data_IF_061916886862
#
_entry.id   IF_061916886862
#
_cell.length_a   1.000
_cell.length_b   1.000
_cell.length_c   1.000
_cell.angle_alpha   90.00
_cell.angle_beta   90.00
_cell.angle_gamma   90.00
#
_symmetry.space_group_name_H-M   'P 1'
#
loop_
_entity.id
_entity.type
_entity.pdbx_description
1 polymer ?
#
# COMPACT_ATOMS: atom_id res chain seq x y z
N UNK A 1 -22.57 2.22 -8.16
CA UNK A 1 -21.28 2.94 -7.89
C UNK A 1 -20.03 2.35 -8.26
N UNK A 2 -19.14 3.41 -8.80
CA UNK A 2 -18.17 2.80 -9.51
C UNK A 2 -17.12 1.95 -8.63
N UNK A 3 -17.30 0.14 -8.94
CA UNK A 3 -16.48 -0.32 -7.76
C UNK A 3 -15.02 0.10 -7.73
N UNK A 4 -14.43 0.53 -8.83
CA UNK A 4 -13.06 1.35 -8.06
C UNK A 4 -13.46 1.98 -7.24
N UNK A 5 -14.36 2.79 -6.64
CA UNK A 5 -13.88 3.51 -5.82
C UNK A 5 -14.34 2.60 -4.23
N UNK A 6 -13.94 1.68 -4.01
CA UNK A 6 -13.92 0.78 -3.13
C UNK A 6 -12.11 0.52 -2.98
N UNK A 7 -11.68 1.50 -2.74
CA UNK A 7 -9.78 1.60 -2.74
C UNK A 7 -9.38 2.28 -1.37
N UNK A 8 -8.38 1.84 -1.30
CA UNK A 8 -7.07 2.34 0.05
C UNK A 8 -6.15 3.28 -0.56
N UNK A 9 -5.07 3.93 -0.43
CA UNK A 9 -3.85 4.43 -0.43
C UNK A 9 -2.59 2.97 -0.54
N UNK A 10 -1.73 3.63 -1.62
CA UNK A 10 -0.49 2.66 -1.71
C UNK A 10 0.07 2.81 -0.36
N UNK A 11 0.18 1.86 0.57
CA UNK A 11 1.27 1.50 1.50
C UNK A 11 2.35 1.27 1.62
N UNK A 12 3.32 2.16 2.14
CA UNK A 12 5.11 1.68 1.72
C UNK A 12 5.57 1.30 3.17
N UNK A 13 4.60 0.75 4.21
CA UNK A 13 5.16 0.43 5.32
C UNK A 13 4.92 -1.10 5.72
N UNK A 14 5.31 -2.02 4.01
CA UNK A 14 4.99 -3.57 4.18
C UNK A 14 6.34 -4.05 3.96
N UNK A 15 6.99 -5.09 5.14
CA UNK A 15 8.14 -5.81 5.01
C UNK A 15 7.98 -7.22 4.78
N UNK A 16 8.73 -8.18 4.70
CA UNK A 16 8.65 -9.58 4.78
C UNK A 16 10.22 -9.80 4.70
N UNK A 17 10.44 -10.84 5.81
CA UNK A 17 11.88 -11.22 6.13
C UNK A 17 11.60 -12.54 5.71
N UNK A 18 10.38 -13.37 5.24
CA UNK A 18 10.32 -14.83 5.22
C UNK A 18 11.18 -15.04 3.77
N UNK A 19 11.34 -16.13 3.96
CA UNK A 19 11.94 -16.71 2.13
C UNK A 19 11.27 -17.29 1.26
N UNK A 20 10.61 -17.74 1.59
CA UNK A 20 8.91 -18.09 0.93
C UNK A 20 8.76 -16.47 0.11
N UNK A 21 8.55 -15.23 1.02
CA UNK A 21 7.93 -14.11 -0.17
C UNK A 21 9.33 -13.83 -0.99
N UNK A 22 10.35 -13.76 0.00
CA UNK A 22 11.83 -13.38 -0.45
C UNK A 22 11.49 -14.30 -2.48
N UNK A 23 11.59 -15.37 -2.03
CA UNK A 23 12.13 -16.29 -3.30
C UNK A 23 10.67 -15.83 -4.18
N UNK A 24 9.67 -15.43 -4.17
CA UNK A 24 8.60 -15.16 -5.02
C UNK A 24 9.01 -13.32 -5.87
N UNK A 25 9.74 -12.53 -4.80
CA UNK A 25 9.55 -11.67 -4.76
C UNK A 25 11.13 -11.36 -5.95
N UNK A 26 12.02 -12.55 -5.53
CA UNK A 26 13.24 -12.79 -7.06
C UNK A 26 12.48 -13.41 -7.89
N UNK A 27 11.50 -14.38 -8.16
CA UNK A 27 11.25 -14.47 -9.50
C UNK A 27 10.54 -13.48 -10.24
N UNK A 28 9.77 -12.81 -9.61
CA UNK A 28 8.73 -11.40 -10.09
C UNK A 28 10.24 -10.47 -10.88
N UNK A 29 11.03 -10.50 -9.80
CA UNK A 29 12.55 -9.75 -10.17
C UNK A 29 12.86 -9.71 -11.69
N UNK A 30 13.40 -11.54 -11.99
CA UNK A 30 13.59 -11.79 -12.91
C UNK A 30 12.69 -11.66 -14.25
N UNK A 31 11.74 -11.87 -14.09
CA UNK A 31 10.51 -11.31 -15.42
C UNK A 31 10.96 -9.90 -15.03
N UNK A 32 10.64 -9.26 -14.98
CA UNK A 32 10.52 -7.61 -14.78
C UNK A 32 11.68 -7.34 -15.58
N UNK A 33 12.81 -7.99 -15.11
CA UNK A 33 14.23 -7.08 -15.42
C UNK A 33 14.38 -7.45 -16.92
N UNK A 34 14.22 -9.08 -17.13
CA UNK A 34 13.99 -9.78 -18.08
C UNK A 34 12.98 -8.44 -19.45
N UNK A 35 11.98 -8.24 -19.09
CA UNK A 35 10.79 -7.31 -19.67
C UNK A 35 11.63 -5.97 -19.72
N UNK A 36 11.95 -5.22 -18.47
CA UNK A 36 12.44 -4.08 -18.77
C UNK A 36 13.84 -3.60 -19.26
N UNK A 37 14.79 -4.80 -19.52
CA UNK A 37 16.08 -4.54 -20.14
C UNK A 37 16.71 -3.91 -18.62
N UNK A 38 16.92 -2.80 -19.46
CA UNK A 38 18.23 -1.84 -18.29
C UNK A 38 17.34 -1.15 -17.17
N UNK A 39 17.47 -1.59 -16.00
CA UNK A 39 16.73 -1.59 -14.52
C UNK A 39 18.28 -1.01 -13.45
N UNK A 40 17.98 -0.22 -12.57
CA UNK A 40 18.45 -0.49 -11.67
C UNK A 40 18.12 -1.25 -10.51
N UNK A 41 19.23 -2.40 -10.30
CA UNK A 41 18.63 -3.45 -9.46
C UNK A 41 17.78 -3.04 -7.91
N UNK A 42 18.89 -2.19 -7.19
CA UNK A 42 18.03 -2.06 -5.60
C UNK A 42 16.67 -0.89 -5.31
N UNK A 43 16.86 -0.51 -6.72
CA UNK A 43 15.89 0.67 -6.99
C UNK A 43 14.23 -0.05 -7.35
N UNK A 44 14.64 -0.79 -8.23
CA UNK A 44 13.50 -2.06 -8.89
C UNK A 44 13.09 -3.06 -7.61
N UNK A 45 14.47 -3.67 -7.19
CA UNK A 45 14.08 -4.47 -6.12
C UNK A 45 12.92 -3.60 -4.44
N UNK A 46 12.73 -2.68 -4.48
CA UNK A 46 12.63 -1.34 -3.29
C UNK A 46 11.04 -1.41 -3.64
N UNK A 47 11.34 -0.97 -5.04
CA UNK A 47 9.38 -0.96 -5.40
C UNK A 47 8.76 -2.05 -5.91
N UNK A 48 9.32 -3.14 -6.20
CA UNK A 48 8.77 -3.90 -6.60
C UNK A 48 8.26 -4.81 -5.19
N UNK A 49 9.19 -4.89 -4.27
CA UNK A 49 8.42 -5.26 -2.73
C UNK A 49 7.41 -4.58 -2.58
N UNK A 50 7.77 -3.22 -2.49
CA UNK A 50 6.42 -2.42 -1.87
C UNK A 50 5.56 -2.67 -2.21
N UNK A 51 4.99 -2.73 -4.12
CA UNK A 51 3.96 -3.31 -4.49
C UNK A 51 3.49 -4.02 -4.19
N UNK A 52 4.07 -4.95 -5.11
CA UNK A 52 3.72 -6.71 -4.53
C UNK A 52 3.04 -7.33 -2.95
N UNK A 53 3.75 -6.71 -1.73
CA UNK A 53 3.32 -6.89 -0.77
C UNK A 53 2.09 -6.34 0.05
N UNK A 54 2.05 -4.68 -0.67
CA UNK A 54 1.01 -4.37 -0.44
C UNK A 54 -0.35 -4.93 -1.30
N UNK A 55 -0.03 -4.88 -1.97
CA UNK A 55 -1.24 -5.93 -3.37
C UNK A 55 -1.77 -7.41 -2.71
N UNK A 56 -0.57 -7.98 -2.40
CA UNK A 56 -0.92 -9.30 -1.48
C UNK A 56 -1.88 -9.09 -0.40
N UNK A 57 -1.41 -8.04 0.36
CA UNK A 57 -2.26 -7.82 1.70
C UNK A 57 -3.53 -7.30 1.68
N UNK A 58 -3.68 -6.42 0.44
CA UNK A 58 -4.74 -5.73 -0.19
C UNK A 58 -6.00 -7.04 -0.67
N UNK A 59 -5.42 -7.91 -1.40
CA UNK A 59 -6.07 -8.75 -1.74
C UNK A 59 -6.72 -9.82 -0.45
N UNK A 60 -6.02 -10.28 0.21
CA UNK A 60 -6.21 -11.23 1.31
C UNK A 60 -7.09 -10.42 2.03
N UNK A 61 -7.31 -9.25 2.45
CA UNK A 61 -8.28 -8.46 2.69
C UNK A 61 -9.49 -8.28 1.95
N UNK A 62 -9.73 -8.29 1.10
CA UNK A 62 -10.73 -7.87 0.32
C UNK A 62 -10.37 -8.50 -1.87
N UNK A 63 -11.01 -9.16 -2.08
CA UNK A 63 -10.71 -9.55 -3.76
C UNK A 63 -11.07 -8.34 -4.35
N UNK A 64 -11.70 -7.44 -4.25
CA UNK A 64 -12.03 -6.40 -4.78
C UNK A 64 -11.66 -5.17 -4.42
N UNK A 65 -10.75 -5.15 -3.24
CA UNK A 65 -9.95 -3.92 -2.38
C UNK A 65 -8.92 -3.40 -3.61
N UNK A 66 -9.21 -2.29 -4.65
CA UNK A 66 -8.04 -1.47 -5.24
C UNK A 66 -7.25 -0.47 -4.44
N UNK A 67 -6.11 -0.78 -4.97
CA UNK A 67 -4.88 0.42 -4.52
C UNK A 67 -4.81 1.45 -5.28
N UNK A 68 -4.67 2.76 -4.37
CA UNK A 68 -4.72 3.88 -5.36
C UNK A 68 -3.33 4.42 -5.28
N UNK A 69 -3.22 4.99 -6.16
CA UNK A 69 -1.88 5.96 -6.46
C UNK A 69 -1.90 6.89 -7.09
N UNK A 70 -0.75 7.85 -7.25
CA UNK A 70 -0.94 9.26 -8.12
C UNK A 70 0.57 8.49 -9.29
N UNK A 71 -0.09 8.89 -10.70
CA UNK A 71 0.39 8.94 -11.84
C UNK A 71 0.84 10.75 -12.13
N UNK A 72 0.66 11.27 -11.36
CA UNK A 72 0.72 12.49 -11.68
C UNK A 72 2.73 13.20 -11.03
N UNK A 73 3.45 13.29 -11.77
CA UNK A 73 5.16 13.40 -11.77
C UNK A 73 5.12 14.26 -10.70
N UNK A 74 4.39 15.38 -10.67
CA UNK A 74 4.69 16.40 -9.10
C UNK A 74 4.06 16.32 -8.50
N UNK A 75 3.65 14.85 -7.68
CA UNK A 75 3.12 14.47 -6.54
C UNK A 75 4.09 13.47 -6.13
N UNK A 76 5.55 13.69 -6.43
CA UNK A 76 6.92 12.89 -6.04
C UNK A 76 8.10 13.58 -5.83
N UNK A 77 7.69 15.03 -5.90
CA UNK A 77 8.69 16.07 -5.72
C UNK A 77 9.29 16.30 -4.27
N UNK A 78 10.27 17.09 -4.53
CA UNK A 78 10.59 17.25 -2.94
C UNK A 78 9.60 18.04 -1.91
N UNK A 79 9.61 18.16 -1.09
CA UNK A 79 8.82 18.59 -0.05
C UNK A 79 6.84 17.98 -0.08
N UNK A 80 6.77 17.27 -1.04
CA UNK A 80 4.94 16.22 -0.99
C UNK A 80 5.30 14.69 -0.66
N UNK A 81 4.37 14.74 -0.12
CA UNK A 81 3.88 13.32 1.14
C UNK A 81 4.49 12.21 0.29
N UNK A 82 4.50 11.77 -0.69
CA UNK A 82 5.35 11.00 -1.59
C UNK A 82 6.54 11.08 -1.10
N UNK A 83 7.02 11.76 -1.62
CA UNK A 83 8.66 12.35 -1.41
C UNK A 83 8.64 11.80 -0.18
N UNK A 84 7.99 12.23 1.17
CA UNK A 84 8.88 11.99 2.72
C UNK A 84 8.71 10.60 2.77
N UNK A 85 7.37 9.92 2.10
CA UNK A 85 7.86 8.47 2.20
C UNK A 85 8.45 7.56 1.41
N UNK A 86 10.11 8.36 0.66
CA UNK A 86 10.65 7.86 -0.05
C UNK A 86 10.47 7.50 -1.39
N UNK A 87 9.13 7.39 -2.08
CA UNK A 87 8.51 6.98 -2.99
C UNK A 87 9.21 8.04 -4.35
N UNK A 88 9.89 7.17 -5.55
CA UNK A 88 10.14 8.05 -6.27
C UNK A 88 9.39 8.25 -8.14
N UNK A 89 8.71 8.65 -8.47
CA UNK A 89 7.82 8.32 -9.78
C UNK A 89 7.99 7.60 -10.90
N UNK A 90 9.52 7.52 -11.10
CA UNK A 90 10.26 6.61 -12.70
C UNK A 90 10.06 5.37 -12.04
N UNK A 91 11.13 4.70 -11.13
CA UNK A 91 11.27 3.38 -10.51
C UNK A 91 9.81 3.17 -10.30
N UNK A 92 8.43 3.69 -9.57
CA UNK A 92 7.49 3.35 -9.42
C UNK A 92 6.55 2.48 -10.38
N UNK A 93 6.61 3.80 -11.21
CA UNK A 93 5.65 3.69 -12.36
C UNK A 93 6.15 2.58 -13.53
N UNK A 94 7.18 2.18 -13.77
CA UNK A 94 8.61 1.26 -13.95
C UNK A 94 8.04 -0.24 -14.06
N UNK A 95 7.73 -0.43 -12.24
CA UNK A 95 7.33 -1.65 -11.82
C UNK A 95 6.26 -1.33 -11.82
N UNK A 96 5.23 -1.00 -11.50
CA UNK A 96 3.83 -0.78 -11.85
C UNK A 96 3.06 -1.34 -13.66
N UNK A 97 3.88 -0.84 -14.37
CA UNK A 97 3.65 -0.87 -15.83
C UNK A 97 4.09 -2.28 -16.10
N UNK A 98 5.14 -2.69 -15.40
CA UNK A 98 5.88 -3.95 -16.00
C UNK A 98 4.80 -4.63 -15.33
N UNK A 99 4.84 -4.98 -14.13
CA UNK A 99 3.65 -5.90 -13.73
C UNK A 99 2.30 -6.19 -14.32
N UNK A 100 1.67 -4.39 -14.46
CA UNK A 100 0.83 -5.16 -15.70
C UNK A 100 0.72 -5.49 -16.59
N UNK A 101 1.85 -5.49 -17.85
CA UNK A 101 2.09 -5.71 -19.19
C UNK A 101 2.02 -7.64 -18.73
N UNK A 102 2.98 -8.00 -17.61
CA UNK A 102 2.96 -9.55 -17.37
C UNK A 102 1.95 -9.96 -16.64
N UNK A 103 1.20 -9.32 -16.66
CA UNK A 103 -0.34 -9.64 -16.00
C UNK A 103 -0.62 -9.89 -15.00
N UNK A 104 0.40 -9.46 -13.89
CA UNK A 104 0.39 -9.85 -12.48
C UNK A 104 -0.43 -9.12 -11.31
N UNK A 105 -0.65 -7.40 -11.84
CA UNK A 105 -2.20 -6.94 -11.87
C UNK A 105 -2.69 -6.03 -12.90
N UNK A 106 -3.91 -5.68 -12.47
CA UNK A 106 -4.64 -5.30 -13.36
C UNK A 106 -4.49 -3.58 -13.07
N UNK A 107 -4.41 -2.40 -14.29
CA UNK A 107 -4.07 -1.04 -13.48
C UNK A 107 -5.22 -0.53 -14.16
N UNK A 108 -6.09 0.25 -13.50
CA UNK A 108 -6.99 1.86 -14.22
C UNK A 108 -6.38 2.33 -13.73
N UNK A 109 -5.93 3.37 -14.79
CA UNK A 109 -5.15 4.88 -15.42
C UNK A 109 -6.76 5.54 -14.88
N UNK A 110 -5.95 6.77 -13.67
CA UNK A 110 -7.01 8.12 -13.13
C UNK A 110 -6.85 9.03 -14.41
N UNK A 111 -7.70 9.94 -14.71
CA UNK A 111 -7.99 10.79 -15.47
C UNK A 111 -8.23 12.07 -14.36
N UNK A 112 -8.83 13.05 -15.45
CA UNK A 112 -9.34 14.58 -14.80
C UNK A 112 -9.80 15.63 -16.04
N UNK A 113 -11.25 14.72 -15.84
CA UNK A 113 -12.55 15.92 -16.64
C UNK A 113 -12.11 17.02 -16.70
N UNK A 114 -11.53 18.15 -17.50
CA UNK A 114 -11.87 19.41 -17.04
C UNK A 114 -13.51 19.92 -17.41
N UNK A 115 -14.23 19.42 -17.76
CA UNK A 115 -15.20 19.68 -18.35
C UNK A 115 -16.20 19.90 -17.10
N UNK A 116 -16.51 18.52 -16.11
CA UNK A 116 -16.95 18.14 -15.17
C UNK A 116 -16.23 18.60 -14.07
N UNK A 117 -14.66 19.07 -14.15
CA UNK A 117 -13.65 18.95 -13.38
C UNK A 117 -13.44 17.94 -11.83
N UNK A 118 -14.18 16.54 -12.42
CA UNK A 118 -13.94 15.45 -11.98
C UNK A 118 -12.95 14.64 -12.20
N UNK A 119 -11.47 14.46 -11.01
CA UNK A 119 -10.22 13.68 -11.02
C UNK A 119 -10.93 12.43 -10.25
N UNK A 120 -10.14 11.29 -11.03
CA UNK A 120 -9.73 9.90 -10.08
C UNK A 120 -8.28 9.92 -10.24
N UNK A 121 -7.95 9.36 -9.52
CA UNK A 121 -6.63 8.65 -9.13
C UNK A 121 -6.58 7.20 -9.49
N UNK A 122 -5.15 7.16 -9.98
CA UNK A 122 -5.16 5.80 -10.92
C UNK A 122 -5.27 4.59 -9.17
N UNK A 123 -5.61 3.59 -9.66
CA UNK A 123 -6.11 2.39 -9.11
C UNK A 123 -5.22 1.00 -9.56
N UNK A 124 -4.89 0.11 -8.55
CA UNK A 124 -4.37 -1.03 -9.30
C UNK A 124 -4.70 -2.69 -8.11
N UNK A 125 -5.10 -3.07 -8.36
CA UNK A 125 -5.32 -4.87 -7.57
C UNK A 125 -4.41 -6.00 -8.19
N UNK A 126 -4.13 -7.00 -7.32
CA UNK A 126 -3.91 -8.26 -7.54
C UNK A 126 -4.49 -8.97 -8.83
N UNK A 127 -3.71 -9.66 -9.09
CA UNK A 127 -4.72 -10.51 -10.54
C UNK A 127 -4.74 -11.79 -9.57
N UNK A 128 -5.63 -12.70 -9.86
CA UNK A 128 -5.12 -14.23 -9.43
C UNK A 128 -3.87 -14.94 -9.67
N UNK A 129 -3.04 -14.31 -11.13
CA UNK A 129 -2.15 -14.77 -11.34
C UNK A 129 -1.10 -14.58 -10.26
N UNK A 130 -0.58 -13.32 -9.36
CA UNK A 130 0.07 -12.98 -8.67
C UNK A 130 -0.16 -13.93 -7.29
N UNK A 131 -1.45 -14.09 -7.31
CA UNK A 131 -2.12 -14.60 -5.75
C UNK A 131 -1.47 -16.20 -6.16
N UNK A 132 -1.50 -16.95 -7.08
CA UNK A 132 -1.24 -18.10 -7.12
C UNK A 132 0.22 -18.36 -7.33
N UNK A 133 0.81 -17.02 -7.54
CA UNK A 133 2.79 -16.78 -7.67
C UNK A 133 2.69 -17.20 -6.41
N UNK A 134 2.28 -16.46 -5.34
CA UNK A 134 2.58 -16.21 -3.79
C UNK A 134 2.15 -17.32 -2.83
N UNK A 135 0.91 -18.09 -3.10
CA UNK A 135 0.26 -18.56 -2.26
C UNK A 135 1.23 -20.53 -2.65
N UNK A 136 1.17 -20.53 -4.23
CA UNK A 136 1.99 -21.36 -4.60
C UNK A 136 3.57 -21.79 -4.36
N UNK A 137 4.15 -20.69 -3.59
CA UNK A 137 5.05 -20.58 -2.58
C UNK A 137 5.26 -20.76 -1.35
N UNK A 138 3.65 -21.24 -0.79
CA UNK A 138 3.74 -21.27 0.50
C UNK A 138 3.51 -19.85 1.40
N UNK A 139 3.66 -18.95 0.86
CA UNK A 139 3.61 -17.43 1.58
C UNK A 139 2.01 -17.32 2.12
N UNK A 140 1.92 -17.05 2.89
CA UNK A 140 0.57 -16.28 3.66
C UNK A 140 0.86 -14.82 4.32
N UNK A 141 -0.67 -13.90 3.93
CA UNK A 141 -0.63 -12.73 4.34
C UNK A 141 0.04 -12.48 5.61
N UNK A 142 0.08 -13.28 6.68
CA UNK A 142 0.57 -13.05 8.41
C UNK A 142 2.17 -13.58 8.15
N UNK A 143 2.65 -13.61 6.72
CA UNK A 143 4.62 -13.33 6.28
C UNK A 143 4.93 -12.12 5.81
N UNK A 144 3.78 -11.24 5.98
CA UNK A 144 3.94 -9.73 5.90
C UNK A 144 3.46 -8.67 6.67
N UNK A 145 4.78 -8.45 8.00
CA UNK A 145 5.20 -7.57 8.56
C UNK A 145 4.56 -5.97 8.03
N UNK A 146 4.20 -5.48 8.95
CA UNK A 146 4.16 -3.68 9.07
C UNK A 146 5.43 -3.04 9.91
N UNK A 147 6.04 -2.57 9.14
CA UNK A 147 7.15 -1.37 9.42
C UNK A 147 6.32 -0.31 10.16
N UNK A 148 6.67 -0.10 11.34
CA UNK A 148 5.75 1.20 11.78
C UNK A 148 5.98 2.61 10.95
N UNK A 149 4.63 2.92 10.73
CA UNK A 149 5.03 4.09 10.29
C UNK A 149 4.79 5.35 11.21
N UNK A 150 4.92 6.45 10.02
CA UNK A 150 4.57 7.44 11.34
C UNK A 150 3.47 7.67 12.27
N UNK A 151 3.47 7.52 13.96
CA UNK A 151 2.69 7.67 14.84
C UNK A 151 1.79 8.63 14.58
N UNK A 152 1.92 9.54 13.81
CA UNK A 152 0.92 10.77 13.63
C UNK A 152 1.03 11.30 12.18
N UNK A 153 -0.36 11.59 11.89
CA UNK A 153 -0.76 11.85 10.68
C UNK A 153 -1.43 13.17 10.29
N UNK A 154 -0.82 14.14 9.58
CA UNK A 154 -1.70 15.27 9.32
C UNK A 154 -2.43 15.23 7.74
N UNK A 155 -3.53 15.64 8.14
CA UNK A 155 -4.35 15.91 6.84
C UNK A 155 -4.93 17.17 6.33
N UNK A 156 -5.06 17.87 5.20
CA UNK A 156 -5.73 18.43 5.00
C UNK A 156 -7.45 18.30 4.49
N UNK A 157 -8.19 19.46 4.49
CA UNK A 157 -9.63 19.26 4.63
C UNK A 157 -10.06 18.36 3.52
N UNK A 158 -9.45 17.89 2.46
CA UNK A 158 -9.72 17.23 0.93
C UNK A 158 -9.32 15.64 1.52
N UNK A 159 -8.95 15.16 3.11
CA UNK A 159 -7.79 13.78 2.82
C UNK A 159 -6.70 13.73 2.49
N UNK A 160 -5.80 14.57 2.29
CA UNK A 160 -4.68 14.67 1.69
C UNK A 160 -3.91 14.69 2.46
N UNK A 161 -2.42 13.56 3.05
CA UNK A 161 -1.57 13.37 3.76
C UNK A 161 -0.57 15.07 3.29
N UNK A 162 -0.10 15.49 4.79
CA UNK A 162 0.54 16.57 4.77
C UNK A 162 1.93 16.35 5.46
N UNK A 163 2.72 17.03 4.93
CA UNK A 163 4.78 16.64 5.54
C UNK A 163 4.14 18.02 6.31
N UNK A 164 4.62 18.01 8.07
CA UNK A 164 4.78 18.64 9.13
C UNK A 164 6.17 18.55 9.58
N UNK A 165 6.75 19.57 10.13
CA UNK A 165 7.66 19.41 10.91
C UNK A 165 7.29 19.31 12.05
N UNK A 166 7.93 18.07 12.79
CA UNK A 166 7.77 17.60 14.20
C UNK A 166 8.21 18.90 14.97
N UNK A 167 7.50 19.10 16.23
CA UNK A 167 7.13 19.89 17.15
C UNK A 167 7.73 18.95 18.40
N UNK A 168 7.88 19.89 19.58
CA UNK A 168 8.10 18.66 20.45
C UNK A 168 6.33 18.40 21.00
N UNK A 169 5.33 19.06 20.94
CA UNK A 169 4.22 18.77 21.37
C UNK A 169 3.49 17.21 20.55
N UNK A 170 4.26 17.27 19.04
CA UNK A 170 3.63 15.97 18.38
C UNK A 170 4.72 14.94 18.45
N UNK A 171 6.13 15.24 18.82
CA UNK A 171 6.95 13.98 19.70
C UNK A 171 6.41 13.61 20.94
N UNK A 172 6.07 14.52 21.74
CA UNK A 172 4.85 13.78 23.18
C UNK A 172 3.50 12.98 22.46
N UNK A 173 2.61 13.63 21.34
CA UNK A 173 1.66 12.41 20.82
C UNK A 173 2.58 11.28 20.17
N UNK A 174 3.60 11.48 19.65
CA UNK A 174 4.15 10.33 18.95
C UNK A 174 4.67 9.47 19.69
N UNK A 175 5.10 9.54 20.86
CA UNK A 175 6.07 8.80 21.91
C UNK A 175 4.08 8.12 22.83
N UNK A 176 3.39 8.71 22.78
CA UNK A 176 2.25 7.92 23.54
C UNK A 176 1.22 7.43 22.33
N UNK A 177 1.31 7.45 21.08
CA UNK A 177 0.47 6.16 20.18
C UNK A 177 1.64 5.36 20.31
N UNK A 178 3.22 5.24 20.39
CA UNK A 178 4.37 4.22 20.04
C UNK A 178 3.72 3.16 21.21
N UNK A 179 4.07 3.75 22.32
CA UNK A 179 3.26 2.70 23.89
C UNK A 179 1.72 2.30 23.41
N UNK A 180 0.99 2.62 22.87
CA UNK A 180 -0.19 2.05 22.62
C UNK A 180 -0.08 1.06 21.45
N UNK A 181 0.65 1.07 20.72
CA UNK A 181 1.04 0.26 19.65
C UNK A 181 2.01 -1.04 20.18
N UNK A 182 3.03 -0.28 21.41
CA UNK A 182 3.54 -1.51 21.29
C UNK A 182 2.64 -2.69 22.16
N UNK A 183 1.71 -1.86 23.22
CA UNK A 183 0.65 -3.05 23.66
C UNK A 183 0.03 -3.67 23.13
N UNK A 184 -1.09 -3.23 21.99
CA UNK A 184 -1.50 -3.14 21.17
C UNK A 184 -0.70 -5.07 20.37
N UNK A 185 0.23 -4.61 19.90
CA UNK A 185 1.04 -5.54 19.23
C UNK A 185 1.12 -6.65 20.02
N UNK A 186 1.22 -6.72 21.07
CA UNK A 186 1.33 -8.09 21.93
C UNK A 186 0.21 -8.29 22.43
N UNK A 187 -1.59 -8.00 21.73
CA UNK A 187 -2.33 -8.49 22.27
C UNK A 187 -3.04 -9.44 20.96
N UNK A 188 -4.05 -9.83 21.56
CA UNK A 188 -4.88 -10.25 20.00
C UNK A 188 -6.28 -9.87 20.14
N UNK A 189 -6.70 -8.90 19.42
CA UNK A 189 -8.22 -8.12 19.45
C UNK A 189 -8.74 -9.07 18.44
N UNK A 190 -10.05 -9.42 19.01
CA UNK A 190 -11.17 -10.35 18.01
C UNK A 190 -12.27 -9.24 17.81
N UNK A 191 -13.24 -8.92 17.10
CA UNK A 191 -14.25 -8.48 17.30
C UNK A 191 -15.36 -9.83 16.94
N UNK A 192 -16.20 -10.11 17.34
CA UNK A 192 -17.59 -10.90 17.26
C UNK A 192 -18.29 -10.92 16.46
N UNK A 193 -17.86 -10.25 15.21
CA UNK A 193 -18.49 -10.03 14.27
C UNK A 193 -17.44 -11.07 13.25
N UNK A 194 -18.57 -11.56 11.85
CA UNK A 194 -17.74 -11.95 10.56
C UNK A 194 -17.22 -10.91 9.92
N UNK A 195 -16.52 -11.03 8.62
CA UNK A 195 -16.10 -9.91 8.03
C UNK A 195 -17.46 -9.64 6.91
N UNK A 196 -17.48 -10.84 6.46
CA UNK A 196 -19.27 -10.68 5.78
C UNK A 196 -20.01 -9.74 6.22
N UNK A 197 -20.31 -10.21 7.69
CA UNK A 197 -21.25 -9.17 8.16
C UNK A 197 -20.83 -7.97 8.25
N UNK A 198 -18.99 -7.51 8.96
CA UNK A 198 -19.01 -6.53 8.25
C UNK A 198 -18.57 -5.32 7.21
N UNK A 199 -18.60 -6.07 6.40
CA UNK A 199 -18.61 -5.56 5.21
C UNK A 199 -19.95 -5.21 4.33
N UNK A 200 -21.37 -6.40 4.82
CA UNK A 200 -21.94 -5.58 4.69
C UNK A 200 -22.45 -4.77 5.69
N UNK A 201 -22.54 -4.45 6.49
CA UNK A 201 -23.24 -3.47 7.36
C UNK A 201 -22.26 -2.30 7.66
N UNK A 202 -21.02 -2.24 7.31
CA UNK A 202 -20.79 -0.70 7.30
C UNK A 202 -19.67 -0.56 5.45
N UNK A 203 -19.73 -1.98 4.98
CA UNK A 203 -19.16 -1.26 3.40
C UNK A 203 -17.85 -1.28 3.81
N UNK A 204 -17.05 -2.15 4.74
CA UNK A 204 -15.71 -1.70 5.27
C UNK A 204 -14.82 -3.74 5.09
N UNK A 205 -13.90 -3.63 4.45
CA UNK A 205 -13.33 -4.91 4.79
C UNK A 205 -12.12 -4.69 5.92
N UNK A 206 -11.90 -5.50 6.99
CA UNK A 206 -10.43 -4.82 8.21
C UNK A 206 -9.64 -6.01 7.42
N UNK A 207 -8.33 -5.03 7.42
CA UNK A 207 -6.99 -5.47 6.90
C UNK A 207 -7.01 -5.81 8.90
N UNK A 208 -6.78 -7.17 9.20
CA UNK A 208 -6.44 -7.39 10.37
C UNK A 208 -4.52 -7.31 10.97
N UNK A 209 -3.80 -7.07 9.55
CA UNK A 209 -2.77 -6.51 9.66
C UNK A 209 -2.27 -5.49 10.18
N UNK A 210 -3.65 -4.45 10.16
CA UNK A 210 -3.38 -3.21 10.67
C UNK A 210 -3.38 -3.20 12.03
N UNK A 211 -2.27 -3.53 12.63
CA UNK A 211 -1.41 -2.94 13.98
C UNK A 211 -0.11 -2.36 13.34
N UNK A 212 -0.20 -0.55 13.42
CA UNK A 212 -0.22 0.04 14.54
C UNK A 212 -1.18 0.82 14.21
N UNK A 213 -2.10 1.60 15.50
CA UNK A 213 -3.00 2.81 15.33
C UNK A 213 -2.12 4.10 14.97
N UNK A 214 -2.94 4.92 14.83
CA UNK A 214 -2.51 6.14 14.11
C UNK A 214 -3.24 7.37 14.85
N UNK A 215 -2.42 8.50 15.20
CA UNK A 215 -3.08 9.74 15.34
C UNK A 215 -3.60 10.68 14.39
N UNK A 216 -4.59 11.39 13.63
CA UNK A 216 -4.79 11.99 12.44
C UNK A 216 -5.76 13.27 12.96
N UNK A 217 -4.68 14.40 12.34
CA UNK A 217 -5.03 15.61 12.63
C UNK A 217 -5.54 16.18 11.64
N UNK A 218 -6.53 16.55 11.55
CA UNK A 218 -7.79 17.29 10.20
C UNK A 218 -7.63 19.20 10.50
#
# INVERSE_FOLDING_TARGET
>A
MDEREYSRPLTVHRVSDYPEIKKVLNDLFVELSNLLGRISVDKTRKFLNLVVLDLFVAYKTDPDLYVGYSRAKDKYRPGTPNHSLFLRYRPLMRVIDGLDELGYLENHRGFYDRKSKIGRQSRMRATQKLIDLIEGNAATSGMVDRVWGEPILLRDKDGQELVFEPTEETNRYAEQVQRYNEVLSGNTLRLCITDAQLKKEHGIAVDYSHFPIHRIFN
#
